data_IF_847006476607
#
_entry.id   IF_847006476607
#
_cell.length_a   1.000
_cell.length_b   1.000
_cell.length_c   1.000
_cell.angle_alpha   90.00
_cell.angle_beta   90.00
_cell.angle_gamma   90.00
#
_symmetry.space_group_name_H-M   'P 1'
#
loop_
_entity.id
_entity.type
_entity.pdbx_description
1 polymer ?
#
# COMPACT_ATOMS: atom_id res chain seq x y z
N UNK A 1 -3.95 -18.63 -13.63
CA UNK A 1 -3.78 -17.19 -12.27
C UNK A 1 -4.06 -16.89 -11.60
N UNK A 2 -3.90 -16.68 -10.49
CA UNK A 2 -4.31 -16.38 -9.07
C UNK A 2 -5.70 -14.80 -9.60
N UNK A 3 -6.91 -15.45 -8.26
CA UNK A 3 -7.44 -14.03 -7.80
C UNK A 3 -7.29 -12.53 -7.31
N UNK A 4 -6.18 -13.11 -6.75
CA UNK A 4 -5.01 -12.01 -5.96
C UNK A 4 -3.58 -11.78 -6.60
N UNK A 5 -3.58 -10.28 -6.64
CA UNK A 5 -2.48 -9.58 -7.21
C UNK A 5 -1.93 -8.75 -5.81
N UNK A 6 -0.12 -9.01 -5.74
CA UNK A 6 0.27 -8.42 -5.09
C UNK A 6 1.15 -7.17 -6.22
N UNK A 7 0.55 -5.88 -5.55
CA UNK A 7 1.59 -4.22 -6.30
C UNK A 7 2.74 -4.48 -4.90
N UNK A 8 4.12 -4.25 -5.73
CA UNK A 8 5.20 -3.70 -5.10
C UNK A 8 6.05 -2.66 -5.52
N UNK A 9 5.80 -1.10 -5.29
CA UNK A 9 6.45 -0.84 -6.06
C UNK A 9 8.08 -0.68 -5.78
N UNK A 10 8.96 -0.39 -6.75
CA UNK A 10 10.45 -0.40 -6.56
C UNK A 10 11.00 0.56 -6.96
N UNK A 11 12.34 1.10 -6.13
CA UNK A 11 13.11 1.95 -6.81
C UNK A 11 14.37 1.84 -6.04
N UNK A 12 14.70 1.25 -6.29
CA UNK A 12 16.93 0.91 -6.01
C UNK A 12 16.68 -0.03 -4.99
N UNK A 13 16.25 -1.28 -4.85
CA UNK A 13 15.75 -2.15 -4.28
C UNK A 13 16.07 -3.50 -4.56
N UNK A 14 17.24 -3.40 -5.28
CA UNK A 14 17.84 -4.54 -5.74
C UNK A 14 18.18 -5.74 -4.69
N UNK A 15 18.43 -5.14 -3.39
CA UNK A 15 18.93 -6.17 -2.37
C UNK A 15 17.94 -6.70 -1.93
N UNK A 16 16.75 -6.36 -1.95
CA UNK A 16 15.63 -7.10 -1.59
C UNK A 16 14.68 -7.53 -2.57
N UNK A 17 14.46 -7.27 -3.73
CA UNK A 17 13.97 -7.59 -4.54
C UNK A 17 13.66 -9.23 -4.65
N UNK A 18 14.67 -10.22 -4.80
CA UNK A 18 14.66 -11.38 -4.94
C UNK A 18 14.44 -12.30 -4.02
N UNK A 19 14.44 -11.53 -2.64
CA UNK A 19 13.86 -12.19 -1.92
C UNK A 19 12.45 -11.74 -1.49
N UNK A 20 11.97 -11.04 -1.71
CA UNK A 20 10.66 -10.67 -1.64
C UNK A 20 9.98 -11.11 -2.17
N UNK A 21 9.89 -11.20 -3.81
CA UNK A 21 9.51 -12.04 -4.51
C UNK A 21 9.11 -13.46 -4.52
N UNK A 22 10.68 -14.18 -4.07
CA UNK A 22 10.49 -15.56 -3.28
C UNK A 22 9.54 -16.17 -1.82
N UNK A 23 9.43 -14.96 -0.81
CA UNK A 23 8.41 -15.06 -0.21
C UNK A 23 7.14 -15.16 -0.27
N UNK A 24 6.82 -14.33 -1.44
CA UNK A 24 5.32 -14.00 -1.86
C UNK A 24 4.85 -14.97 -2.27
N UNK A 25 5.80 -16.17 -3.53
CA UNK A 25 5.55 -17.30 -3.68
C UNK A 25 5.81 -18.01 -2.87
N UNK A 26 6.60 -18.36 -2.13
CA UNK A 26 6.37 -19.24 -0.89
C UNK A 26 4.94 -19.33 -0.01
N UNK A 27 4.56 -18.55 -0.49
CA UNK A 27 2.79 -18.91 0.36
C UNK A 27 2.07 -19.62 0.30
N UNK A 28 1.15 -20.47 0.92
CA UNK A 28 0.30 -22.01 0.77
C UNK A 28 -1.12 -21.10 0.14
N UNK A 29 -0.59 -19.64 -0.27
CA UNK A 29 -2.42 -19.38 -1.21
C UNK A 29 -1.29 -18.95 -2.37
N UNK A 30 -1.88 -19.03 -3.75
CA UNK A 30 -1.61 -18.51 -4.57
C UNK A 30 -1.57 -16.88 -4.56
N UNK A 31 -0.55 -16.28 -4.97
CA UNK A 31 -0.79 -15.17 -5.13
C UNK A 31 -0.16 -14.57 -6.74
N UNK A 32 -0.28 -13.53 -7.79
CA UNK A 32 0.60 -12.79 -8.81
C UNK A 32 1.11 -11.69 -8.38
N UNK A 33 2.56 -11.64 -8.74
CA UNK A 33 2.98 -10.25 -8.52
C UNK A 33 3.24 -8.97 -9.60
N UNK A 34 2.82 -8.17 -8.75
CA UNK A 34 3.57 -7.25 -10.06
C UNK A 34 4.22 -6.16 -9.29
N UNK A 35 5.77 -6.13 -10.01
CA UNK A 35 6.54 -4.88 -9.56
C UNK A 35 6.07 -4.05 -10.77
N UNK A 36 6.17 -2.71 -9.64
CA UNK A 36 6.08 -1.52 -10.67
C UNK A 36 7.32 -0.97 -10.43
N UNK A 37 8.67 -0.59 -11.49
CA UNK A 37 9.88 -0.10 -10.58
C UNK A 37 10.06 1.30 -11.68
N UNK A 38 10.25 2.33 -10.71
CA UNK A 38 10.54 3.73 -11.19
C UNK A 38 11.79 3.74 -12.24
N UNK A 39 12.57 3.04 -12.82
CA UNK A 39 13.34 3.11 -13.90
C UNK A 39 14.92 3.11 -12.78
N UNK A 40 14.64 1.65 -12.48
CA UNK A 40 15.72 1.65 -11.12
C UNK A 40 17.13 1.74 -11.94
N UNK A 41 17.85 2.48 -11.52
CA UNK A 41 19.08 2.43 -11.90
C UNK A 41 20.33 1.56 -11.79
N UNK A 42 19.52 0.86 -9.99
CA UNK A 42 20.46 -0.23 -9.63
C UNK A 42 21.10 -1.81 -9.85
N UNK A 43 19.91 -1.72 -11.33
CA UNK A 43 19.12 -3.08 -11.82
C UNK A 43 18.36 -3.91 -11.16
N UNK A 44 17.61 -3.58 -10.51
CA UNK A 44 16.49 -4.11 -9.87
C UNK A 44 15.52 -4.75 -10.77
N UNK A 45 14.94 -3.82 -12.12
CA UNK A 45 14.41 -4.54 -12.93
C UNK A 45 14.82 -5.35 -13.79
N UNK A 46 16.09 -5.71 -13.89
CA UNK A 46 16.94 -6.46 -15.06
C UNK A 46 16.72 -7.80 -14.22
N UNK A 47 16.91 -7.93 -12.54
CA UNK A 47 16.89 -8.71 -11.76
C UNK A 47 15.67 -9.72 -12.15
N UNK A 48 14.28 -8.69 -12.39
CA UNK A 48 13.01 -9.40 -11.92
C UNK A 48 12.77 -9.79 -13.13
N UNK A 49 13.08 -9.29 -14.64
CA UNK A 49 13.25 -9.45 -15.59
C UNK A 49 13.75 -11.23 -15.83
N UNK A 50 15.22 -11.10 -15.22
CA UNK A 50 15.83 -12.77 -15.03
C UNK A 50 15.36 -13.63 -14.09
N UNK A 51 14.05 -13.55 -13.34
CA UNK A 51 13.12 -14.39 -12.67
C UNK A 51 12.14 -14.49 -13.18
N UNK A 52 11.35 -13.70 -14.05
CA UNK A 52 9.85 -13.91 -14.91
C UNK A 52 10.35 -15.63 -15.82
N UNK A 53 11.57 -16.30 -15.81
CA UNK A 53 11.47 -17.63 -16.28
C UNK A 53 11.07 -18.54 -15.82
N UNK A 54 11.15 -18.32 -13.95
CA UNK A 54 10.92 -19.10 -12.90
C UNK A 54 9.46 -19.01 -12.44
N UNK A 55 8.67 -17.78 -12.41
CA UNK A 55 7.56 -17.67 -12.33
C UNK A 55 6.07 -16.88 -13.27
N UNK A 56 6.43 -17.68 -14.62
CA UNK A 56 6.12 -17.61 -15.82
C UNK A 56 4.51 -17.25 -15.67
N UNK A 57 3.78 -16.12 -15.98
CA UNK A 57 2.36 -15.65 -15.97
C UNK A 57 1.86 -15.54 -14.56
N UNK A 58 3.00 -14.93 -13.73
CA UNK A 58 2.62 -15.13 -12.40
C UNK A 58 3.53 -13.55 -11.57
N UNK A 59 4.74 -13.39 -12.51
CA UNK A 59 5.54 -12.65 -12.07
C UNK A 59 5.49 -11.49 -13.03
N UNK A 60 4.99 -10.47 -12.42
CA UNK A 60 4.70 -8.75 -13.85
C UNK A 60 5.45 -7.92 -13.67
N UNK A 61 6.38 -7.48 -14.34
CA UNK A 61 7.12 -6.10 -14.64
C UNK A 61 6.73 -4.98 -15.35
N UNK A 62 6.26 -3.79 -14.64
CA UNK A 62 5.82 -2.53 -15.38
C UNK A 62 7.08 -1.48 -14.83
N UNK A 63 7.55 -0.84 -16.00
CA UNK A 63 8.88 0.41 -15.44
C UNK A 63 8.32 1.39 -16.19
N UNK A 64 8.29 2.47 -15.06
CA UNK A 64 7.90 3.76 -15.66
C UNK A 64 9.22 4.39 -16.43
N UNK A 65 9.26 5.77 -16.36
CA UNK A 65 10.22 6.45 -16.82
C UNK A 65 11.01 6.96 -16.54
N UNK A 66 10.39 7.72 -14.78
CA UNK A 66 10.99 8.40 -13.86
C UNK A 66 10.03 8.01 -12.74
N UNK A 67 10.73 8.30 -11.45
CA UNK A 67 10.42 8.38 -10.39
C UNK A 67 9.25 9.46 -10.05
N UNK A 68 7.93 9.63 -10.18
CA UNK A 68 7.08 10.12 -10.22
C UNK A 68 6.23 10.21 -8.31
N UNK A 69 6.59 9.53 -7.78
CA UNK A 69 6.24 9.16 -6.05
C UNK A 69 5.43 7.44 -6.03
N UNK A 70 5.39 7.27 -4.56
CA UNK A 70 4.45 5.96 -4.31
C UNK A 70 3.23 5.78 -4.63
N UNK A 71 2.53 7.16 -4.67
CA UNK A 71 1.05 6.43 -5.03
C UNK A 71 0.81 7.00 -6.14
N UNK A 72 1.58 7.17 -7.58
CA UNK A 72 1.12 7.19 -8.80
C UNK A 72 1.66 5.81 -9.11
N UNK A 73 2.75 5.04 -8.40
CA UNK A 73 2.74 3.62 -8.86
C UNK A 73 2.07 2.93 -8.20
N UNK A 74 1.50 3.03 -7.44
CA UNK A 74 0.07 1.80 -6.76
C UNK A 74 -1.01 2.75 -8.11
N UNK A 75 -0.85 3.49 -7.90
CA UNK A 75 -2.48 4.04 -9.39
C UNK A 75 -2.22 3.51 -10.58
N UNK A 76 -1.11 3.21 -10.80
CA UNK A 76 -0.39 2.61 -12.10
C UNK A 76 -0.74 0.81 -11.74
N UNK A 77 -0.29 0.70 -10.77
CA UNK A 77 -0.45 -0.96 -10.38
C UNK A 77 -2.16 -1.24 -10.10
N UNK A 78 -3.10 -0.85 -10.06
CA UNK A 78 -4.39 -0.66 -9.47
C UNK A 78 -5.17 -0.57 -11.11
N UNK A 79 -4.54 0.52 -11.88
CA UNK A 79 -5.13 0.30 -13.39
C UNK A 79 -5.37 -0.96 -13.75
N UNK A 80 -3.79 -1.28 -14.14
CA UNK A 80 -3.23 -2.81 -14.68
C UNK A 80 -4.27 -3.99 -13.89
N UNK A 81 -3.97 -4.17 -12.55
CA UNK A 81 -5.09 -4.99 -11.91
C UNK A 81 -6.26 -5.14 -12.03
N UNK A 82 -6.85 -3.82 -12.69
CA UNK A 82 -8.53 -3.96 -12.83
C UNK A 82 -8.47 -4.25 -14.25
N UNK A 83 -7.51 -3.98 -15.24
CA UNK A 83 -7.70 -4.31 -16.65
C UNK A 83 -7.42 -5.54 -16.88
N UNK A 84 -6.73 -6.63 -15.57
CA UNK A 84 -6.27 -8.20 -15.74
C UNK A 84 -7.37 -8.56 -15.29
N UNK A 85 -8.44 -7.94 -14.34
CA UNK A 85 -9.51 -8.38 -13.59
C UNK A 85 -9.45 -9.20 -12.42
N UNK A 86 -8.43 -8.70 -11.38
CA UNK A 86 -8.09 -9.30 -10.36
C UNK A 86 -8.70 -9.20 -9.22
N UNK A 87 -9.43 -9.80 -8.69
CA UNK A 87 -10.72 -9.83 -7.73
C UNK A 87 -10.04 -9.10 -6.17
N UNK A 88 -8.77 -9.41 -5.91
CA UNK A 88 -8.07 -8.94 -4.53
C UNK A 88 -7.09 -8.34 -5.00
N UNK A 89 -6.81 -6.71 -4.58
CA UNK A 89 -4.78 -6.33 -5.10
C UNK A 89 -5.08 -5.51 -3.77
N UNK A 90 -3.20 -5.87 -3.81
CA UNK A 90 -2.75 -5.76 -2.45
C UNK A 90 -2.03 -4.53 -2.63
N UNK A 91 -1.42 -3.96 -1.87
CA UNK A 91 -0.41 -2.84 -1.46
C UNK A 91 0.42 -3.54 -0.83
N UNK A 92 2.16 -3.56 -0.59
CA UNK A 92 3.27 -4.31 -0.25
C UNK A 92 4.45 -3.64 -0.14
N UNK A 93 5.46 -3.30 0.30
CA UNK A 93 6.46 -2.49 0.26
C UNK A 93 7.50 -4.09 -0.07
N UNK A 94 8.45 -3.10 -0.88
CA UNK A 94 9.61 -4.50 -1.14
C UNK A 94 10.66 -4.74 -0.06
N UNK A 95 10.51 -3.84 1.07
CA UNK A 95 11.54 -3.60 2.15
C UNK A 95 11.65 -4.89 3.56
N UNK A 96 10.96 -5.77 3.44
CA UNK A 96 10.34 -6.50 4.86
C UNK A 96 9.40 -6.01 5.49
N UNK A 97 9.27 -4.54 5.58
CA UNK A 97 8.46 -3.94 6.75
C UNK A 97 7.34 -4.53 6.94
N UNK A 98 6.65 -4.99 5.94
CA UNK A 98 5.01 -5.88 6.01
C UNK A 98 6.03 -7.57 5.78
N UNK A 99 5.51 -8.10 7.14
CA UNK A 99 5.54 -9.89 6.51
C UNK A 99 4.51 -10.51 5.30
N UNK A 100 5.24 -10.98 4.38
CA UNK A 100 4.37 -11.19 3.50
C UNK A 100 3.56 -12.88 3.90
N UNK A 101 3.69 -13.24 5.11
CA UNK A 101 2.55 -14.00 5.64
C UNK A 101 1.66 -13.40 6.40
N UNK A 102 1.08 -12.04 6.23
CA UNK A 102 0.12 -11.70 6.68
C UNK A 102 -1.06 -11.22 5.50
N UNK A 103 -0.07 -11.60 4.05
CA UNK A 103 -1.28 -11.17 3.22
C UNK A 103 -2.45 -12.53 3.08
N UNK A 104 -2.17 -13.64 4.02
CA UNK A 104 -3.24 -14.44 3.88
C UNK A 104 -4.18 -14.08 4.80
N UNK A 105 -3.72 -13.25 5.36
CA UNK A 105 -4.48 -12.68 6.64
C UNK A 105 -5.61 -11.63 6.30
N UNK A 106 -4.81 -11.09 5.69
CA UNK A 106 -5.94 -10.11 4.86
C UNK A 106 -6.83 -10.17 3.37
N UNK A 107 -5.70 -11.42 2.98
CA UNK A 107 -6.84 -12.31 2.17
C UNK A 107 -8.36 -12.43 2.86
N UNK A 108 -8.45 -13.29 3.91
CA UNK A 108 -9.29 -14.48 4.61
C UNK A 108 -10.37 -13.33 4.61
N UNK A 109 -9.75 -11.90 5.72
CA UNK A 109 -10.79 -11.19 6.13
C UNK A 109 -11.74 -9.67 4.79
N UNK A 110 -11.25 -9.93 3.51
CA UNK A 110 -11.67 -9.52 2.65
C UNK A 110 -12.63 -10.82 2.00
N UNK A 111 -12.40 -11.70 2.20
CA UNK A 111 -13.15 -13.02 1.29
C UNK A 111 -14.59 -13.09 2.38
N UNK A 112 -14.09 -13.07 3.71
CA UNK A 112 -15.13 -12.73 5.15
C UNK A 112 -16.09 -11.59 5.34
N UNK A 113 -15.99 -10.73 3.94
CA UNK A 113 -16.86 -9.54 3.74
C UNK A 113 -16.11 -8.25 4.12
N UNK A 114 -15.21 -8.10 4.03
CA UNK A 114 -14.35 -6.69 3.88
C UNK A 114 -14.39 -6.27 2.98
N UNK A 115 -14.64 -5.11 2.62
CA UNK A 115 -13.73 -4.36 1.10
C UNK A 115 -12.91 -3.47 0.75
N UNK A 116 -12.10 -3.51 2.12
CA UNK A 116 -10.71 -3.10 2.03
C UNK A 116 -10.36 -3.30 3.54
N UNK A 117 -9.33 -4.06 3.60
CA UNK A 117 -8.36 -4.67 4.90
C UNK A 117 -6.88 -4.07 4.85
N UNK A 118 -7.18 -3.14 6.23
CA UNK A 118 -5.72 -2.68 6.34
C UNK A 118 -4.80 -3.70 7.33
N UNK A 119 -3.95 -3.47 7.00
CA UNK A 119 -2.63 -4.48 8.07
C UNK A 119 -2.09 -3.20 8.90
N UNK A 120 -2.48 -2.91 10.25
CA UNK A 120 -2.57 -1.81 11.25
C UNK A 120 -1.58 -2.33 11.95
N UNK A 121 -0.59 -1.69 12.16
CA UNK A 121 0.43 -1.30 13.35
C UNK A 121 -0.48 -1.11 14.91
N UNK A 122 -2.28 -0.77 14.97
CA UNK A 122 -2.46 -0.09 16.18
C UNK A 122 -3.40 -0.73 16.40
N UNK A 123 -4.08 -1.43 15.57
CA UNK A 123 -5.31 -1.84 16.26
C UNK A 123 -5.07 -3.00 17.35
N UNK A 124 -4.49 -3.47 17.87
CA UNK A 124 -4.47 -4.36 19.14
C UNK A 124 -2.82 -3.74 20.17
N UNK A 125 -2.86 -2.49 20.45
CA UNK A 125 -1.57 -1.92 20.84
C UNK A 125 -0.51 -1.06 19.77
N UNK A 126 0.23 -1.21 19.98
CA UNK A 126 1.43 -0.39 19.23
C UNK A 126 2.50 -2.01 18.85
N UNK A 127 2.67 -2.01 17.54
CA UNK A 127 3.07 -2.93 17.14
C UNK A 127 4.24 -3.05 15.85
N UNK A 128 4.89 -2.15 16.27
CA UNK A 128 6.38 -2.05 15.74
C UNK A 128 7.61 -2.51 16.30
N UNK A 129 8.76 -2.82 15.83
CA UNK A 129 9.75 -3.39 16.09
C UNK A 129 11.23 -2.14 15.37
N UNK A 130 11.74 -2.40 16.41
CA UNK A 130 13.23 -1.48 15.97
C UNK A 130 13.08 0.09 15.75
N UNK A 131 11.70 0.30 16.28
CA UNK A 131 11.37 1.99 16.28
C UNK A 131 12.02 2.55 17.05
N UNK A 132 12.34 3.97 17.26
CA UNK A 132 12.69 4.97 18.04
C UNK A 132 11.50 5.39 18.92
N UNK A 133 11.88 5.61 20.12
CA UNK A 133 10.11 6.10 20.95
C UNK A 133 9.23 7.14 20.04
N UNK A 134 10.58 7.97 20.08
CA UNK A 134 10.04 9.53 18.66
C UNK A 134 9.25 9.26 17.61
N UNK A 135 10.05 8.33 16.88
CA UNK A 135 8.88 7.50 15.63
C UNK A 135 7.88 6.98 16.10
N UNK A 136 7.48 6.33 16.76
CA UNK A 136 6.40 5.81 17.44
C UNK A 136 5.56 6.30 17.74
N UNK A 137 5.51 7.62 18.54
CA UNK A 137 4.95 8.83 19.20
C UNK A 137 4.56 9.95 17.64
N UNK A 138 6.01 10.08 17.22
CA UNK A 138 5.42 10.65 15.68
C UNK A 138 3.93 9.94 14.63
N UNK A 139 4.52 8.51 14.48
CA UNK A 139 3.61 7.94 13.96
C UNK A 139 1.96 7.57 14.23
N UNK A 140 1.83 7.15 15.93
CA UNK A 140 0.86 7.23 16.22
C UNK A 140 -0.22 8.97 16.50
N UNK A 141 0.53 9.41 16.83
CA UNK A 141 -0.15 11.06 16.92
C UNK A 141 -0.28 11.48 15.29
N UNK A 142 0.28 10.83 14.62
CA UNK A 142 -0.20 11.08 13.04
C UNK A 142 -1.64 10.30 12.80
N UNK A 143 -1.79 9.21 13.33
CA UNK A 143 -2.85 7.99 12.89
C UNK A 143 -3.56 8.87 13.51
N UNK A 144 -3.75 9.32 15.44
CA UNK A 144 -4.74 9.68 15.38
C UNK A 144 -5.30 11.45 14.98
N UNK A 145 -4.52 11.90 14.64
CA UNK A 145 -5.26 13.22 13.96
C UNK A 145 -5.26 13.39 12.84
N UNK A 146 -5.40 11.98 11.77
CA UNK A 146 -5.90 11.77 10.37
C UNK A 146 -7.67 11.52 11.26
N UNK A 147 -7.55 10.69 12.24
CA UNK A 147 -8.88 9.39 12.40
C UNK A 147 -10.09 10.76 13.17
N UNK A 148 -9.39 11.95 14.24
CA UNK A 148 -9.85 13.51 14.19
C UNK A 148 -10.58 13.99 12.99
N UNK A 149 -9.41 14.11 12.35
CA UNK A 149 -10.41 15.48 10.90
C UNK A 149 -11.01 14.76 10.14
N UNK A 150 -10.66 13.32 9.59
CA UNK A 150 -11.78 12.59 8.91
C UNK A 150 -12.89 11.89 9.16
N UNK A 151 -12.38 11.87 10.37
CA UNK A 151 -13.75 10.77 11.02
C UNK A 151 -13.39 9.13 10.54
N UNK A 152 -12.85 8.66 10.42
CA UNK A 152 -12.49 7.57 9.65
C UNK A 152 -12.34 6.56 11.45
N UNK A 153 -13.34 5.53 11.33
CA UNK A 153 -13.04 4.69 12.28
C UNK A 153 -11.77 3.30 12.13
N UNK A 154 -10.78 3.54 11.35
CA UNK A 154 -9.46 3.27 11.57
C UNK A 154 -8.56 3.58 12.09
N UNK A 155 -7.52 2.55 13.05
CA UNK A 155 -6.83 2.54 13.90
C UNK A 155 -5.03 3.26 13.30
N UNK A 156 -4.96 2.82 12.02
CA UNK A 156 -3.63 2.66 11.29
C UNK A 156 -4.05 3.63 9.77
N UNK A 157 -4.59 4.71 9.99
CA UNK A 157 -5.18 5.35 8.50
C UNK A 157 -3.90 5.64 7.55
N UNK A 158 -2.56 5.41 7.86
CA UNK A 158 -1.37 5.85 7.61
C UNK A 158 -0.71 4.37 6.84
N UNK A 159 -1.29 3.37 7.06
CA UNK A 159 -0.74 1.92 6.58
C UNK A 159 -0.37 1.81 5.27
N UNK A 160 0.38 1.08 4.40
CA UNK A 160 0.49 0.93 3.12
C UNK A 160 0.68 -0.54 3.22
N UNK A 161 -0.01 -1.41 4.07
CA UNK A 161 -0.08 -2.69 3.73
C UNK A 161 -1.64 -3.03 3.40
N UNK A 162 -2.26 -2.75 2.68
CA UNK A 162 -3.54 -3.03 2.33
C UNK A 162 -3.99 -4.35 1.19
N UNK A 163 -4.94 -4.83 1.66
CA UNK A 163 -6.30 -5.52 -0.03
C UNK A 163 -7.08 -4.62 0.04
N UNK A 164 -7.29 -4.55 -1.18
CA UNK A 164 -8.69 -4.10 -1.61
C UNK A 164 -9.42 -5.09 -2.54
N UNK A 165 -10.40 -4.87 -2.74
CA UNK A 165 -11.53 -5.88 -3.47
C UNK A 165 -11.42 -4.78 -4.71
N UNK A 166 -11.84 -5.65 -5.88
CA UNK A 166 -11.71 -5.23 -7.32
C UNK A 166 -12.23 -3.75 -7.69
N UNK A 167 -13.77 -4.33 -6.88
CA UNK A 167 -15.03 -2.83 -7.32
C UNK A 167 -15.00 -1.55 -6.48
N UNK A 168 -14.24 -2.06 -5.38
CA UNK A 168 -13.48 -0.68 -4.36
C UNK A 168 -12.89 0.36 -5.31
N UNK A 169 -11.46 -0.53 -6.26
CA UNK A 169 -10.91 0.61 -7.08
C UNK A 169 -11.58 0.86 -8.26
N UNK A 170 -12.71 0.46 -8.65
CA UNK A 170 -13.57 0.51 -9.90
C UNK A 170 -13.65 1.89 -9.53
N UNK A 171 -14.54 1.78 -8.62
CA UNK A 171 -15.53 2.61 -7.77
C UNK A 171 -14.49 3.92 -7.63
N UNK A 172 -13.51 4.27 -7.06
CA UNK A 172 -12.57 5.43 -6.67
C UNK A 172 -12.03 5.95 -8.23
N UNK A 173 -12.54 7.44 -8.27
CA UNK A 173 -11.71 7.93 -9.50
C UNK A 173 -10.05 7.97 -9.50
N UNK A 174 -9.36 7.05 -9.53
CA UNK A 174 -8.02 6.99 -9.52
C UNK A 174 -7.29 8.29 -10.09
N UNK A 175 -7.95 9.00 -10.96
CA UNK A 175 -7.27 10.63 -11.96
C UNK A 175 -7.38 11.44 -10.88
N UNK A 176 -8.23 10.99 -9.93
CA UNK A 176 -8.77 12.16 -9.06
C UNK A 176 -7.42 12.53 -7.78
N UNK A 177 -6.90 11.13 -7.76
CA UNK A 177 -6.22 11.15 -6.59
C UNK A 177 -4.91 12.06 -6.84
N UNK A 178 -4.49 13.04 -5.42
CA UNK A 178 -3.59 14.03 -5.10
C UNK A 178 -2.63 13.78 -4.67
N UNK A 179 -2.71 12.56 -3.65
CA UNK A 179 -1.62 12.86 -2.66
C UNK A 179 -0.57 11.31 -3.18
N UNK A 180 0.82 11.89 -3.82
CA UNK A 180 1.76 11.00 -4.19
C UNK A 180 2.67 10.51 -3.29
N UNK A 181 2.72 11.17 -1.66
CA UNK A 181 3.65 10.74 -1.10
C UNK A 181 2.93 9.95 0.11
N UNK A 182 2.86 9.85 1.35
CA UNK A 182 2.49 8.98 2.38
C UNK A 182 1.14 9.28 2.68
N UNK A 183 0.51 10.33 2.83
CA UNK A 183 -0.48 10.93 2.63
C UNK A 183 -1.30 10.06 1.36
N UNK A 184 -1.23 9.73 0.18
CA UNK A 184 -1.91 8.94 -0.73
C UNK A 184 -2.71 7.76 0.01
N UNK A 185 -1.87 7.00 0.96
CA UNK A 185 -2.32 5.99 1.85
C UNK A 185 -3.85 6.47 2.83
N UNK A 186 -3.75 7.76 3.22
CA UNK A 186 -4.68 8.10 3.54
C UNK A 186 -6.28 8.81 2.99
N UNK A 187 -5.57 8.97 1.44
CA UNK A 187 -6.62 9.86 0.54
C UNK A 187 -7.57 8.55 0.50
N UNK A 188 -6.74 7.27 -0.14
CA UNK A 188 -7.24 6.03 -0.83
C UNK A 188 -8.31 5.50 0.63
N UNK A 189 -7.92 5.14 1.56
CA UNK A 189 -8.61 4.74 2.69
C UNK A 189 -9.92 5.90 2.77
N UNK A 190 -9.85 7.21 2.61
CA UNK A 190 -10.89 7.72 3.04
C UNK A 190 -12.07 8.05 1.79
N UNK A 191 -11.55 8.00 0.79
CA UNK A 191 -12.67 7.23 -0.63
C UNK A 191 -13.39 6.22 -0.55
N UNK A 192 -12.57 5.34 0.42
CA UNK A 192 -13.31 4.41 0.09
C UNK A 192 -14.11 4.40 1.62
N UNK A 193 -14.08 5.28 2.94
CA UNK A 193 -15.07 5.68 3.78
C UNK A 193 -15.99 6.20 3.55
N UNK A 194 -15.53 7.37 2.73
CA UNK A 194 -16.77 8.05 2.00
C UNK A 194 -17.81 7.63 1.20
N UNK A 195 -17.42 6.38 1.01
CA UNK A 195 -18.00 5.65 -0.49
C UNK A 195 -19.37 4.64 0.67
N UNK A 196 -18.74 4.69 1.94
CA UNK A 196 -19.43 3.43 2.85
C UNK A 196 -18.86 1.98 2.34
N UNK A 197 -17.96 1.96 1.86
CA UNK A 197 -17.11 0.92 1.67
C UNK A 197 -16.40 0.01 3.57
N UNK A 198 -16.74 -1.10 3.77
CA UNK A 198 -16.58 -1.90 4.67
C UNK A 198 -15.18 -1.72 5.20
N UNK A 199 -14.44 -1.05 5.78
CA UNK A 199 -13.00 -0.84 6.10
C UNK A 199 -12.63 -1.96 7.33
N UNK A 200 -11.79 -2.56 7.42
CA UNK A 200 -11.65 -3.94 8.52
C UNK A 200 -10.03 -4.06 8.73
N UNK A 201 -9.44 -3.77 9.86
CA UNK A 201 -8.13 -3.90 9.74
C UNK A 201 -7.71 -5.41 10.45
N UNK A 202 -6.39 -5.63 10.16
CA UNK A 202 -6.30 -7.12 10.46
C UNK A 202 -4.64 -6.54 11.06
N UNK A 203 -4.41 -6.47 12.58
CA UNK A 203 -2.76 -6.37 13.40
C UNK A 203 -1.92 -7.33 12.40
N UNK A 204 -0.46 -6.72 12.60
CA UNK A 204 0.24 -6.89 11.86
C UNK A 204 1.36 -6.42 13.21
N UNK A 205 2.86 -7.08 12.95
CA UNK A 205 4.14 -6.82 13.05
C UNK A 205 4.72 -6.11 12.20
N UNK A 206 5.09 -4.70 12.28
CA UNK A 206 6.10 -3.63 11.98
C UNK A 206 7.06 -3.61 11.88
N UNK A 207 8.48 -4.28 10.95
CA UNK A 207 9.82 -4.34 11.49
C UNK A 207 10.00 -2.96 10.71
N UNK A 208 10.97 -2.37 11.34
CA UNK A 208 12.31 -1.17 10.49
C UNK A 208 12.65 -2.16 9.23
N UNK A 209 12.71 -1.36 7.93
CA UNK A 209 13.67 -1.96 7.36
C UNK A 209 15.09 -2.69 7.39
N UNK A 210 15.43 -3.63 7.06
CA UNK A 210 16.33 -4.42 7.14
C UNK A 210 17.99 -4.12 6.36
N UNK A 211 17.17 -3.11 5.42
CA UNK A 211 18.14 -2.86 4.40
C UNK A 211 17.81 -1.41 3.40
N UNK A 212 18.37 -0.70 3.20
CA UNK A 212 18.20 0.33 2.76
C UNK A 212 17.36 1.43 3.34
N UNK A 213 18.10 2.90 2.67
CA UNK A 213 17.89 4.01 3.94
C UNK A 213 16.14 4.95 3.59
N UNK A 214 15.83 5.36 4.85
CA UNK A 214 14.75 5.73 5.58
C UNK A 214 14.38 6.89 4.27
N UNK A 215 13.66 7.30 3.32
CA UNK A 215 12.95 8.18 2.45
C UNK A 215 12.10 9.49 3.13
N UNK A 216 12.06 9.23 4.55
CA UNK A 216 11.18 10.70 5.17
C UNK A 216 11.81 11.35 5.43
N UNK A 217 11.13 12.72 5.23
CA UNK A 217 11.77 14.14 4.91
C UNK A 217 11.06 15.08 6.10
N UNK A 218 11.52 15.75 6.25
CA UNK A 218 10.17 16.73 7.65
C UNK A 218 8.89 17.88 6.73
N UNK A 219 9.40 17.49 5.11
CA UNK A 219 8.65 18.28 4.51
C UNK A 219 6.97 17.49 3.79
N UNK A 220 7.40 15.91 4.22
CA UNK A 220 6.08 15.01 4.40
C UNK A 220 5.63 15.20 5.26
N UNK A 221 5.93 15.32 6.08
CA UNK A 221 4.99 15.72 7.71
C UNK A 221 3.91 16.81 7.24
N UNK A 222 4.60 18.12 7.11
CA UNK A 222 3.45 19.07 6.57
C UNK A 222 2.73 19.05 5.83
N UNK A 223 3.13 18.73 5.08
CA UNK A 223 2.23 18.32 3.82
C UNK A 223 0.53 17.02 3.72
N UNK A 224 1.37 16.05 4.88
CA UNK A 224 0.66 15.60 5.08
C UNK A 224 -0.61 16.18 6.14
N UNK A 225 -0.19 16.88 7.14
CA UNK A 225 -1.25 17.70 8.14
C UNK A 225 -2.17 18.40 7.17
N UNK A 226 -1.36 19.25 6.68
CA UNK A 226 -2.20 20.44 6.42
C UNK A 226 -3.15 19.86 4.56
N UNK A 227 -2.96 18.70 3.79
CA UNK A 227 -2.91 18.12 3.06
C UNK A 227 -4.50 17.46 3.52
N UNK A 228 -4.43 16.62 4.66
CA UNK A 228 -5.30 15.79 5.20
C UNK A 228 -6.69 16.83 5.54
N UNK A 229 -6.03 18.07 6.00
CA UNK A 229 -7.21 19.18 6.51
C UNK A 229 -8.17 19.70 5.29
N UNK A 230 -7.02 19.97 4.05
CA UNK A 230 -8.00 20.21 2.98
C UNK A 230 -8.93 19.36 2.84
N UNK A 231 -8.58 17.92 2.14
CA UNK A 231 -8.96 16.45 1.78
C UNK A 231 -10.33 16.83 2.14
N UNK A 232 -10.56 16.75 3.54
CA UNK A 232 -11.89 16.88 4.37
C UNK A 232 -12.60 18.20 3.80
N UNK A 233 -11.95 19.10 3.87
CA UNK A 233 -12.75 20.53 3.46
C UNK A 233 -13.08 20.20 2.26
N UNK A 234 -12.70 19.77 1.13
CA UNK A 234 -13.16 19.56 -0.08
C UNK A 234 -14.09 18.59 -0.42
N UNK A 235 -14.28 17.24 0.91
CA UNK A 235 -15.04 16.13 0.58
C UNK A 235 -16.14 16.35 1.07
N UNK A 236 -16.61 17.73 2.27
CA UNK A 236 -17.76 18.49 2.54
C UNK A 236 -18.43 19.24 0.95
N UNK A 237 -17.83 20.03 0.18
CA UNK A 237 -17.91 20.40 -0.82
C UNK A 237 -18.06 20.03 -2.17
N UNK A 238 -17.43 18.79 -2.51
CA UNK A 238 -17.20 17.96 -3.55
C UNK A 238 -17.13 16.78 -3.73
N UNK A 239 -18.88 15.97 -2.73
CA UNK A 239 -19.01 14.71 -2.67
C UNK A 239 -19.32 13.92 -3.75
N UNK A 240 -19.17 14.63 -5.17
CA UNK A 240 -19.30 13.75 -6.21
C UNK A 240 -18.12 13.71 -6.59
N UNK A 241 -17.12 13.89 -6.96
CA UNK A 241 -15.18 13.90 -6.39
C UNK A 241 -14.60 12.75 -5.96
N UNK A 242 -14.92 12.45 -4.87
CA UNK A 242 -14.90 11.16 -4.08
C UNK A 242 -15.00 9.70 -4.38
#
# INVERSE_FOLDING_TARGET
MSDSLVIIPTYNEIENIEAIIKAVFGLNKDFDVLIVDDNSPDGTSAKVVSMQKDFWNTLFLETRMEKSGLGTAYIHGFKWAIAKKYDYIFEMDADFSHNPEDLKRLYRACVNGADVVVGSRYKKGVNVVDWPLYRVLLSYGASFYVKIITGMRVHDPTAGFVCYKRYVLENIDLDSVRFIGYAFQIEMKFRAYLKNYKIEEVSIIFRDRVKGKSKMTGSIVKEAVFGVFLMKMRSLFQKSKF
#
